data_IF_075902513283
#
_entry.id   IF_075902513283
#
_cell.length_a   1.000
_cell.length_b   1.000
_cell.length_c   1.000
_cell.angle_alpha   90.00
_cell.angle_beta   90.00
_cell.angle_gamma   90.00
#
_symmetry.space_group_name_H-M   'P 1'
#
loop_
_entity.id
_entity.type
_entity.pdbx_description
1 polymer ?
#
# COMPACT_ATOMS: atom_id res chain seq x y z
N UNK A 1 29.39 -21.57 14.96
CA UNK A 1 28.52 -20.86 14.10
C UNK A 1 28.64 -19.26 14.61
N UNK A 2 28.79 -17.79 14.04
CA UNK A 2 28.77 -16.69 14.46
C UNK A 2 27.00 -16.39 13.74
N UNK A 3 26.48 -15.15 14.84
CA UNK A 3 25.04 -14.96 14.35
C UNK A 3 24.92 -14.84 12.92
N UNK A 4 26.30 -13.72 12.09
CA UNK A 4 26.31 -13.21 11.00
C UNK A 4 26.20 -14.29 9.93
N UNK A 5 27.21 -15.88 10.40
CA UNK A 5 26.78 -16.76 9.35
C UNK A 5 25.51 -17.72 9.67
N UNK A 6 25.24 -17.75 10.57
CA UNK A 6 23.85 -18.31 10.91
C UNK A 6 22.29 -17.82 9.82
N UNK A 7 22.63 -16.44 9.95
CA UNK A 7 22.03 -15.26 8.86
C UNK A 7 21.89 -15.82 7.74
N UNK A 8 22.90 -16.04 7.34
CA UNK A 8 23.47 -16.10 5.53
C UNK A 8 23.70 -17.54 4.94
N UNK A 9 23.02 -18.58 5.83
CA UNK A 9 22.49 -19.53 5.74
C UNK A 9 20.92 -19.84 5.77
N UNK A 10 20.44 -19.11 6.75
CA UNK A 10 19.18 -19.14 7.21
C UNK A 10 18.58 -18.05 5.73
N UNK A 11 19.26 -17.08 5.00
CA UNK A 11 18.58 -16.74 4.31
C UNK A 11 18.94 -17.34 3.09
N UNK A 12 20.02 -18.19 2.95
CA UNK A 12 20.09 -18.72 1.46
C UNK A 12 19.07 -19.91 1.18
N UNK A 13 18.40 -20.53 2.69
CA UNK A 13 17.66 -21.45 2.50
C UNK A 13 16.51 -21.38 2.23
N UNK A 14 15.27 -20.38 3.36
CA UNK A 14 14.27 -20.29 3.72
C UNK A 14 13.94 -18.75 3.08
N UNK A 15 14.92 -17.50 3.02
CA UNK A 15 14.04 -16.32 2.52
C UNK A 15 14.13 -15.71 1.30
N UNK A 16 14.58 -17.02 0.43
CA UNK A 16 14.52 -17.02 -1.08
C UNK A 16 13.19 -17.18 -1.41
N UNK A 17 12.55 -17.81 -0.85
CA UNK A 17 10.44 -18.50 -1.13
C UNK A 17 10.09 -16.50 -0.93
N UNK A 18 10.62 -15.79 -0.10
CA UNK A 18 9.69 -14.28 -0.11
C UNK A 18 10.05 -13.99 -1.33
N UNK A 19 8.61 -13.07 -1.28
CA UNK A 19 8.73 -11.75 -2.72
C UNK A 19 9.91 -10.85 -2.39
N UNK A 20 10.30 -10.47 -1.55
CA UNK A 20 11.64 -9.64 -1.22
C UNK A 20 12.60 -10.07 -1.48
N UNK A 21 12.58 -11.79 -1.50
CA UNK A 21 14.28 -12.43 -1.37
C UNK A 21 14.78 -11.91 0.16
N UNK A 22 13.67 -11.78 0.98
CA UNK A 22 14.87 -11.29 2.35
C UNK A 22 15.84 -10.26 2.09
N UNK A 23 15.48 -9.23 1.38
CA UNK A 23 16.19 -8.00 0.68
C UNK A 23 15.74 -6.74 2.23
N UNK A 24 14.65 -6.86 2.72
CA UNK A 24 14.28 -6.29 3.95
C UNK A 24 14.81 -6.30 5.50
N UNK A 25 14.33 -7.98 5.06
CA UNK A 25 15.70 -8.61 6.80
C UNK A 25 16.50 -8.33 6.49
N UNK A 26 17.39 -8.49 5.13
CA UNK A 26 18.76 -8.39 5.32
C UNK A 26 19.03 -6.96 5.56
N UNK A 27 18.67 -6.38 5.13
CA UNK A 27 19.25 -4.64 5.59
C UNK A 27 19.04 -4.18 6.87
N UNK A 28 17.81 -4.98 7.49
CA UNK A 28 17.02 -4.73 8.93
C UNK A 28 18.57 -5.08 9.97
N UNK A 29 18.64 -6.54 9.25
CA UNK A 29 20.04 -7.43 10.39
C UNK A 29 21.19 -6.74 10.32
N UNK A 30 21.65 -6.17 9.05
CA UNK A 30 22.78 -5.72 8.79
C UNK A 30 22.66 -4.27 9.51
N UNK A 31 22.12 -3.50 9.89
CA UNK A 31 21.76 -1.96 10.14
C UNK A 31 21.87 -2.02 11.61
N UNK A 32 21.09 -3.40 12.56
CA UNK A 32 20.50 -3.28 14.10
C UNK A 32 21.30 -4.42 14.52
N UNK A 33 21.96 -5.89 14.35
CA UNK A 33 21.48 -6.84 14.76
C UNK A 33 23.68 -7.45 14.50
N UNK A 34 23.75 -7.16 13.33
CA UNK A 34 25.22 -7.49 13.06
C UNK A 34 26.39 -6.27 13.91
N UNK A 35 25.77 -5.46 14.18
CA UNK A 35 26.76 -4.22 14.44
C UNK A 35 27.00 -4.75 15.81
N UNK A 36 26.27 -5.05 17.04
CA UNK A 36 26.53 -5.63 17.48
C UNK A 36 26.74 -6.98 18.94
N UNK A 37 25.95 -8.22 17.66
CA UNK A 37 26.02 -9.60 18.23
C UNK A 37 26.37 -10.26 16.92
N UNK A 38 26.70 -9.46 15.59
CA UNK A 38 27.04 -10.34 14.28
C UNK A 38 28.06 -11.25 14.47
N UNK A 39 29.47 -11.09 15.09
CA UNK A 39 30.36 -11.97 15.44
C UNK A 39 30.51 -12.56 16.53
N UNK A 40 29.47 -12.60 17.15
CA UNK A 40 28.98 -13.76 18.56
C UNK A 40 28.76 -14.96 18.17
N UNK A 41 28.94 -15.78 19.15
CA UNK A 41 28.65 -17.57 18.47
C UNK A 41 27.38 -17.52 18.56
N UNK A 42 26.53 -18.47 18.40
CA UNK A 42 25.04 -18.23 17.96
C UNK A 42 24.44 -18.80 18.96
N UNK A 43 25.42 -19.88 19.66
CA UNK A 43 24.87 -20.48 21.07
C UNK A 43 25.21 -19.65 22.21
N UNK A 44 26.06 -18.62 22.45
CA UNK A 44 26.65 -17.95 23.04
C UNK A 44 25.19 -16.95 23.76
N UNK A 45 24.62 -16.65 22.32
CA UNK A 45 23.47 -15.35 22.04
C UNK A 45 22.81 -15.25 23.56
N UNK A 46 22.70 -14.48 24.58
CA UNK A 46 21.26 -14.51 25.52
C UNK A 46 20.37 -13.46 25.02
N UNK A 47 19.39 -13.82 25.44
CA UNK A 47 18.09 -12.82 25.93
C UNK A 47 18.21 -11.61 25.94
N UNK A 48 19.30 -10.99 26.53
CA UNK A 48 19.81 -9.49 27.36
C UNK A 48 20.16 -8.79 26.42
N UNK A 49 20.96 -9.84 24.84
CA UNK A 49 21.94 -9.34 24.34
C UNK A 49 20.90 -9.09 22.96
N UNK A 50 19.88 -9.71 22.56
CA UNK A 50 18.99 -9.78 21.81
C UNK A 50 17.86 -8.21 21.84
N UNK A 51 17.53 -8.24 23.25
CA UNK A 51 16.83 -7.37 24.28
C UNK A 51 17.63 -5.81 23.61
N UNK A 52 18.55 -5.74 24.24
CA UNK A 52 20.03 -4.63 23.87
C UNK A 52 19.96 -3.70 22.40
N UNK A 53 19.35 -4.90 21.62
CA UNK A 53 19.88 -4.33 20.27
C UNK A 53 18.55 -4.32 19.74
N UNK A 54 17.34 -4.48 20.08
CA UNK A 54 16.10 -4.47 19.92
C UNK A 54 15.37 -2.35 20.84
N UNK A 55 16.33 -2.27 21.60
CA UNK A 55 15.85 -1.39 22.44
C UNK A 55 16.26 -0.26 21.97
N UNK A 56 17.72 -0.20 21.44
CA UNK A 56 18.66 0.94 20.45
C UNK A 56 17.55 1.05 19.33
N UNK A 57 16.86 0.13 18.79
CA UNK A 57 15.83 0.68 17.44
C UNK A 57 15.10 0.80 18.03
N UNK A 58 14.10 0.72 19.10
CA UNK A 58 13.26 1.76 19.63
C UNK A 58 13.17 3.05 20.29
N UNK A 59 14.44 3.60 21.07
CA UNK A 59 15.42 4.56 21.58
C UNK A 59 15.68 5.79 20.31
N UNK A 60 16.30 5.40 18.94
CA UNK A 60 15.87 6.08 17.93
C UNK A 60 14.76 6.55 16.86
N UNK A 61 13.39 6.30 17.81
CA UNK A 61 11.94 6.09 17.22
C UNK A 61 11.70 5.58 16.23
N UNK A 62 12.39 3.72 16.21
CA UNK A 62 11.48 3.15 14.91
C UNK A 62 11.03 1.65 15.45
N UNK A 63 9.73 2.16 16.99
CA UNK A 63 9.16 0.77 17.52
C UNK A 63 8.66 -0.39 16.50
N UNK A 64 7.85 0.11 15.57
CA UNK A 64 7.31 -0.97 14.76
C UNK A 64 8.60 -2.05 14.01
N UNK A 65 10.01 -1.50 13.77
CA UNK A 65 11.01 -1.95 13.10
C UNK A 65 11.51 -3.00 14.36
N UNK A 66 11.73 -2.56 15.49
CA UNK A 66 12.31 -3.61 16.42
C UNK A 66 11.15 -5.12 16.65
N UNK A 67 9.86 -4.52 16.31
CA UNK A 67 8.87 -5.55 16.72
C UNK A 67 8.94 -6.79 15.15
N UNK A 68 9.28 -5.85 13.99
CA UNK A 68 8.96 -7.01 13.15
C UNK A 68 10.17 -7.54 13.01
N UNK A 69 11.59 -7.00 13.78
CA UNK A 69 12.55 -7.30 13.97
C UNK A 69 12.96 -8.51 14.64
N UNK A 70 12.13 -8.65 15.89
CA UNK A 70 12.06 -9.93 16.78
C UNK A 70 11.61 -10.85 15.78
N UNK A 71 10.73 -10.57 15.43
CA UNK A 71 9.79 -11.42 14.37
C UNK A 71 10.96 -12.36 13.26
N UNK A 72 11.57 -11.69 12.91
CA UNK A 72 12.59 -12.32 12.03
C UNK A 72 13.79 -12.85 13.17
N UNK A 73 14.18 -12.42 13.79
CA UNK A 73 15.38 -13.05 14.68
C UNK A 73 14.58 -14.74 15.37
N UNK A 74 12.79 -14.67 15.75
CA UNK A 74 12.86 -15.74 16.16
C UNK A 74 12.38 -17.03 14.86
N UNK A 75 12.13 -16.41 13.79
CA UNK A 75 12.12 -16.94 12.78
C UNK A 75 13.78 -17.58 12.41
N UNK A 76 14.78 -16.95 12.44
CA UNK A 76 15.99 -17.33 12.24
C UNK A 76 16.76 -18.22 13.03
N UNK A 77 16.23 -17.83 14.92
CA UNK A 77 16.75 -18.73 15.65
C UNK A 77 15.57 -19.96 15.82
N UNK A 78 14.72 -20.17 15.08
CA UNK A 78 13.38 -21.32 15.00
C UNK A 78 14.03 -22.39 13.78
N UNK A 79 15.06 -21.76 13.03
CA UNK A 79 15.43 -22.44 12.06
C UNK A 79 16.49 -23.18 12.44
N UNK A 80 17.55 -22.11 13.19
CA UNK A 80 18.71 -22.91 13.83
C UNK A 80 18.19 -24.05 15.10
N UNK A 81 17.69 -24.02 15.70
CA UNK A 81 17.32 -25.12 16.64
C UNK A 81 16.68 -26.10 15.49
N UNK A 82 15.82 -26.02 14.71
CA UNK A 82 15.34 -27.06 13.76
C UNK A 82 16.86 -27.97 12.87
N UNK A 83 17.87 -27.21 12.70
CA UNK A 83 18.98 -27.90 12.31
C UNK A 83 20.15 -27.94 13.35
N UNK A 84 19.82 -28.11 14.80
CA UNK A 84 20.66 -28.55 16.00
C UNK A 84 21.93 -27.73 15.75
N UNK A 85 21.76 -26.35 15.15
CA UNK A 85 22.85 -24.92 16.09
C UNK A 85 22.64 -24.42 16.89
N UNK A 86 22.25 -24.21 17.43
CA UNK A 86 21.78 -24.34 18.91
C UNK A 86 20.79 -24.69 19.78
N UNK A 87 20.93 -24.78 20.89
CA UNK A 87 19.84 -25.73 21.81
C UNK A 87 18.74 -25.05 22.65
N UNK A 88 18.93 -23.18 22.59
CA UNK A 88 18.15 -23.21 23.30
C UNK A 88 18.17 -21.53 22.41
N UNK A 89 16.36 -21.31 22.23
CA UNK A 89 15.66 -19.98 21.32
C UNK A 89 16.23 -18.77 22.38
N UNK A 90 16.96 -17.61 21.76
CA UNK A 90 17.71 -16.69 22.81
C UNK A 90 16.31 -15.63 22.41
N UNK A 91 15.39 -15.72 22.19
CA UNK A 91 14.36 -14.78 21.98
C UNK A 91 13.21 -15.55 22.90
N UNK A 92 12.90 -16.42 22.97
CA UNK A 92 11.95 -17.26 24.46
C UNK A 92 11.41 -15.86 25.36
N UNK A 93 10.20 -15.71 25.42
CA UNK A 93 10.30 -15.13 26.68
C UNK A 93 10.11 -13.07 26.38
N UNK A 94 10.66 -13.14 25.09
CA UNK A 94 10.69 -11.46 24.63
C UNK A 94 9.39 -11.39 24.03
N UNK A 95 8.44 -10.88 24.61
CA UNK A 95 7.16 -10.34 23.63
C UNK A 95 7.11 -8.63 23.11
N UNK A 96 6.94 -9.04 21.72
CA UNK A 96 6.67 -7.68 20.33
C UNK A 96 5.99 -6.49 21.13
N UNK A 97 5.26 -6.44 22.32
CA UNK A 97 4.62 -5.07 23.08
C UNK A 97 6.13 -4.80 23.71
N UNK A 98 7.02 -5.92 23.96
CA UNK A 98 7.87 -5.00 24.89
C UNK A 98 8.76 -3.85 24.07
N UNK A 99 8.86 -4.24 22.78
CA UNK A 99 9.38 -2.89 22.18
C UNK A 99 8.58 -2.20 21.42
N UNK A 100 7.23 -1.81 22.15
CA UNK A 100 6.20 -0.93 21.26
C UNK A 100 4.86 -1.66 20.71
N UNK A 101 4.01 -1.30 21.16
CA UNK A 101 2.54 -1.29 20.98
C UNK A 101 2.31 -0.74 19.29
N UNK A 102 1.65 -1.90 18.63
CA UNK A 102 1.31 -1.98 17.28
C UNK A 102 -0.22 -0.70 17.70
N UNK A 103 0.08 0.02 17.07
CA UNK A 103 -0.82 1.46 17.05
C UNK A 103 -1.72 0.99 15.53
N UNK A 104 -2.63 0.43 15.54
CA UNK A 104 -3.79 0.07 14.61
C UNK A 104 -4.24 1.74 13.64
N UNK A 105 -4.26 1.90 12.42
CA UNK A 105 -4.90 3.09 12.03
C UNK A 105 -5.76 2.61 11.44
N UNK A 106 -7.01 3.79 11.73
CA UNK A 106 -8.02 3.47 11.24
C UNK A 106 -8.56 5.03 10.67
N UNK A 107 -7.99 5.89 10.06
CA UNK A 107 -8.45 6.83 9.21
C UNK A 107 -8.90 6.79 7.97
N UNK A 108 -10.23 7.38 8.35
CA UNK A 108 -11.17 7.37 6.93
C UNK A 108 -11.55 8.95 6.56
N UNK A 109 -11.26 9.34 5.26
CA UNK A 109 -11.77 10.61 5.29
C UNK A 109 -13.21 10.56 5.16
N UNK A 110 -13.99 11.84 5.82
CA UNK A 110 -15.19 11.78 5.57
C UNK A 110 -15.65 12.70 4.25
N UNK A 111 -16.76 13.13 3.49
CA UNK A 111 -17.13 13.80 2.61
C UNK A 111 -16.69 14.81 2.90
N UNK A 112 -16.56 16.23 3.45
CA UNK A 112 -16.02 16.75 3.65
C UNK A 112 -14.76 17.47 3.34
N UNK A 113 -13.78 16.02 3.82
CA UNK A 113 -12.53 16.28 3.47
C UNK A 113 -12.08 15.75 2.19
N UNK A 114 -13.21 15.06 1.53
CA UNK A 114 -12.87 14.12 0.10
C UNK A 114 -13.58 15.30 -0.65
N UNK A 115 -14.00 16.16 -0.35
CA UNK A 115 -14.35 17.62 -1.08
C UNK A 115 -13.35 18.67 -1.29
N UNK A 116 -12.47 18.53 0.29
CA UNK A 116 -12.02 19.58 0.17
C UNK A 116 -10.31 19.18 -0.85
N UNK A 117 -10.12 17.41 -0.59
CA UNK A 117 -9.01 17.04 -1.03
C UNK A 117 -8.97 17.51 -2.68
N UNK A 118 -10.28 17.30 -3.25
CA UNK A 118 -10.40 17.94 -4.50
C UNK A 118 -9.93 19.13 -5.16
N UNK A 119 -10.51 20.19 -4.25
CA UNK A 119 -9.97 21.50 -4.49
C UNK A 119 -8.54 21.38 -4.04
N UNK A 120 -7.75 20.53 -3.03
CA UNK A 120 -6.66 21.06 -2.58
C UNK A 120 -5.67 20.51 -3.77
N UNK A 121 -5.62 19.14 -4.64
CA UNK A 121 -5.31 18.52 -6.05
C UNK A 121 -3.98 19.49 -6.81
N UNK A 122 -5.10 20.53 -7.65
CA UNK A 122 -4.79 21.63 -8.15
C UNK A 122 -3.67 22.39 -7.77
N UNK A 123 -3.73 22.95 -6.29
CA UNK A 123 -2.72 23.57 -6.32
C UNK A 123 -1.39 22.60 -4.93
N UNK A 124 -1.45 21.60 -4.79
CA UNK A 124 -0.97 19.99 -4.47
C UNK A 124 0.82 20.86 -4.79
N UNK A 125 1.07 21.16 -6.24
CA UNK A 125 2.09 20.71 -7.07
C UNK A 125 2.31 19.72 -7.03
N UNK A 126 1.73 18.72 -7.54
CA UNK A 126 1.48 17.31 -7.61
C UNK A 126 1.80 16.90 -8.87
N UNK A 127 2.39 15.96 -10.09
CA UNK A 127 1.85 16.00 -11.28
C UNK A 127 0.76 15.53 -11.07
N UNK A 128 -0.22 15.58 -12.07
CA UNK A 128 -1.66 14.77 -12.80
C UNK A 128 -1.92 13.34 -12.89
N UNK A 129 -0.46 12.61 -13.28
CA UNK A 129 -0.45 11.43 -12.95
C UNK A 129 -0.52 10.43 -11.30
N UNK A 130 -0.58 11.46 -10.72
CA UNK A 130 -0.07 11.16 -9.21
C UNK A 130 -1.68 11.56 -8.42
N UNK A 131 -2.25 12.22 -8.73
CA UNK A 131 -3.99 12.82 -8.48
C UNK A 131 -4.64 12.14 -9.05
N UNK A 132 -4.65 11.49 -10.65
CA UNK A 132 -5.25 10.59 -10.92
C UNK A 132 -5.24 9.26 -10.33
N UNK A 133 -4.05 8.43 -9.46
CA UNK A 133 -3.78 7.57 -9.16
C UNK A 133 -4.45 7.79 -7.55
N UNK A 134 -4.38 8.57 -6.96
CA UNK A 134 -5.36 8.75 -5.93
C UNK A 134 -6.63 8.43 -6.15
N UNK A 135 -7.03 9.06 -7.20
CA UNK A 135 -8.65 9.13 -7.12
C UNK A 135 -9.10 7.36 -7.45
N UNK A 136 -8.48 7.05 -8.24
CA UNK A 136 -7.98 5.40 -8.71
C UNK A 136 -8.50 4.30 -7.51
N UNK A 137 -7.45 5.02 -6.47
CA UNK A 137 -6.98 4.35 -5.29
C UNK A 137 -8.84 4.33 -4.32
N UNK A 138 -9.00 5.33 -4.81
CA UNK A 138 -10.49 5.74 -3.72
C UNK A 138 -11.51 5.12 -4.52
N UNK A 139 -12.05 4.98 -5.82
CA UNK A 139 -13.01 4.96 -6.69
C UNK A 139 -12.71 3.17 -6.78
N UNK A 140 -11.74 2.64 -6.76
CA UNK A 140 -11.53 0.84 -6.82
C UNK A 140 -11.19 -0.08 -5.66
N UNK A 141 -10.97 1.12 -4.71
CA UNK A 141 -10.56 0.48 -3.47
C UNK A 141 -9.25 -0.19 -3.89
N UNK A 142 -8.17 -0.28 -4.67
CA UNK A 142 -7.22 -1.47 -4.92
C UNK A 142 -5.60 -0.36 -3.99
N UNK A 143 -5.09 -1.25 -3.71
CA UNK A 143 -3.73 -1.19 -3.19
C UNK A 143 -2.92 -0.28 -3.87
N UNK A 144 -2.23 0.81 -3.23
CA UNK A 144 -0.64 1.33 -3.97
C UNK A 144 -0.12 0.64 -4.92
N UNK A 145 0.75 -0.70 -4.53
CA UNK A 145 1.37 -1.13 -5.08
C UNK A 145 0.49 -2.30 -6.87
N UNK A 146 -1.07 -1.97 -6.60
CA UNK A 146 -1.61 -2.83 -7.73
C UNK A 146 -1.69 -1.86 -8.56
N UNK A 147 -2.07 -0.13 -8.17
CA UNK A 147 -1.86 0.52 -9.40
C UNK A 147 -0.69 1.06 -10.18
N UNK A 148 0.15 0.96 -8.94
CA UNK A 148 1.95 1.25 -9.03
C UNK A 148 1.84 0.28 -10.78
N UNK A 149 1.63 -0.97 -10.78
CA UNK A 149 1.84 -1.94 -11.30
C UNK A 149 1.11 -2.07 -12.37
N UNK A 150 -0.09 -1.15 -12.77
CA UNK A 150 -0.82 -1.55 -13.36
C UNK A 150 -0.14 -1.47 -14.92
N UNK A 151 -0.91 -2.27 -15.85
CA UNK A 151 -0.26 -1.86 -17.29
C UNK A 151 -1.91 -2.14 -18.17
N UNK A 152 -1.85 -1.44 -19.39
CA UNK A 152 -2.70 -1.31 -20.34
C UNK A 152 -3.48 -2.53 -21.15
N UNK A 153 -2.27 -3.48 -21.23
CA UNK A 153 -3.08 -4.36 -21.46
C UNK A 153 -4.30 -5.44 -20.56
N UNK A 154 -4.31 -4.85 -19.47
CA UNK A 154 -5.40 -5.52 -17.74
C UNK A 154 -6.05 -4.75 -18.42
N UNK A 155 -6.37 -3.22 -18.84
CA UNK A 155 -7.61 -2.54 -18.74
C UNK A 155 -8.73 -2.07 -19.99
N UNK A 156 -9.56 -2.98 -19.96
CA UNK A 156 -10.49 -2.02 -21.11
C UNK A 156 -11.58 -1.69 -20.18
N UNK A 157 -11.49 -0.62 -20.81
CA UNK A 157 -12.31 0.53 -20.84
C UNK A 157 -13.24 0.86 -21.43
N UNK A 158 -13.53 0.30 -22.59
CA UNK A 158 -15.09 -0.28 -22.97
C UNK A 158 -15.73 -1.01 -22.25
N UNK A 159 -15.33 -2.52 -22.48
CA UNK A 159 -15.46 -3.26 -21.66
C UNK A 159 -16.09 -2.65 -19.45
N UNK A 160 -15.40 -1.39 -19.41
CA UNK A 160 -15.06 -1.34 -18.09
C UNK A 160 -14.15 -1.82 -16.69
N UNK A 161 -13.04 -2.91 -17.21
CA UNK A 161 -12.84 -3.65 -16.36
C UNK A 161 -11.04 -3.48 -16.51
N UNK A 162 -10.45 -3.98 -15.50
CA UNK A 162 -9.20 -3.74 -14.87
C UNK A 162 -9.10 -5.32 -14.12
N UNK A 163 -7.97 -5.75 -14.76
CA UNK A 163 -7.87 -7.42 -14.17
C UNK A 163 -6.10 -7.02 -13.93
N UNK A 164 -6.31 -7.73 -12.77
CA UNK A 164 -4.95 -7.33 -11.95
C UNK A 164 -4.42 -8.92 -11.80
N UNK A 165 -3.55 -9.04 -12.03
CA UNK A 165 -3.04 -10.56 -12.33
C UNK A 165 -2.13 -10.75 -10.82
N UNK A 166 -2.52 -12.12 -10.63
CA UNK A 166 -1.81 -12.42 -9.60
C UNK A 166 -0.27 -12.51 -8.60
N UNK A 167 0.62 -11.87 -9.72
CA UNK A 167 1.90 -11.80 -9.75
C UNK A 167 1.60 -10.16 -8.71
N UNK A 168 0.69 -9.41 -9.38
CA UNK A 168 0.59 -8.27 -8.82
C UNK A 168 -0.45 -8.12 -7.44
N UNK A 169 -1.44 -9.30 -7.26
CA UNK A 169 -2.11 -9.13 -6.50
C UNK A 169 -1.21 -9.55 -4.93
N UNK A 170 -1.35 -8.59 -3.92
CA UNK A 170 -0.80 -9.07 -2.81
C UNK A 170 -1.09 -10.36 -2.18
N UNK A 171 -2.45 -11.61 -1.86
CA UNK A 171 -2.88 -12.46 -2.17
C UNK A 171 -2.66 -13.77 -3.11
N UNK A 172 -1.59 -13.41 -4.32
CA UNK A 172 -1.32 -14.11 -5.28
C UNK A 172 -2.66 -14.80 -5.78
N UNK A 173 -4.10 -13.49 -5.91
CA UNK A 173 -4.60 -14.34 -6.68
C UNK A 173 -5.33 -13.26 -7.43
N UNK A 174 -5.72 -13.56 -9.03
CA UNK A 174 -6.33 -12.78 -10.06
C UNK A 174 -7.23 -12.04 -9.63
N UNK A 175 -7.64 -10.56 -9.69
CA UNK A 175 -8.82 -9.81 -9.14
C UNK A 175 -9.20 -9.00 -10.44
N UNK A 176 -10.50 -9.29 -10.51
CA UNK A 176 -11.51 -8.17 -11.40
C UNK A 176 -11.81 -6.95 -10.62
N UNK A 177 -11.36 -5.70 -11.35
CA UNK A 177 -12.15 -4.44 -11.03
C UNK A 177 -13.38 -4.16 -12.10
N UNK A 178 -14.34 -3.97 -11.69
CA UNK A 178 -15.25 -3.34 -12.51
C UNK A 178 -15.25 -1.68 -12.50
N UNK A 179 -14.72 -0.73 -13.08
CA UNK A 179 -14.51 0.61 -13.52
C UNK A 179 -16.36 0.92 -13.16
N UNK A 180 -16.08 1.90 -12.84
CA UNK A 180 -17.55 3.12 -12.42
C UNK A 180 -16.56 4.39 -13.64
N UNK A 181 -17.92 4.82 -14.04
CA UNK A 181 -17.96 6.37 -15.16
C UNK A 181 -16.24 7.29 -14.28
N UNK A 182 -16.53 7.50 -13.29
CA UNK A 182 -15.47 8.18 -11.91
C UNK A 182 -13.85 7.68 -12.47
N UNK A 183 -13.84 6.32 -12.22
CA UNK A 183 -12.46 5.54 -12.72
C UNK A 183 -11.90 5.54 -13.62
N UNK A 184 -13.01 5.47 -14.85
CA UNK A 184 -13.03 5.64 -16.16
C UNK A 184 -12.25 6.75 -16.54
N UNK A 185 -12.32 7.35 -15.95
CA UNK A 185 -12.06 9.33 -16.64
C UNK A 185 -11.13 9.15 -16.06
N UNK A 186 -10.75 9.34 -14.50
CA UNK A 186 -9.07 8.90 -14.33
C UNK A 186 -8.02 7.79 -15.11
N UNK A 187 -8.32 6.67 -15.83
CA UNK A 187 -7.53 6.03 -16.33
C UNK A 187 -8.11 6.95 -17.88
N UNK A 188 -8.48 7.45 -18.48
CA UNK A 188 -8.57 8.01 -19.35
C UNK A 188 -7.18 9.26 -19.78
N UNK A 189 -7.28 10.03 -18.41
CA UNK A 189 -6.43 10.77 -18.47
C UNK A 189 -5.04 10.42 -18.11
N UNK A 190 -5.15 9.36 -17.46
CA UNK A 190 -3.35 8.33 -17.36
C UNK A 190 -3.26 7.80 -18.88
N UNK A 191 -4.15 7.89 -19.47
CA UNK A 191 -3.97 6.99 -21.24
C UNK A 191 -3.20 7.93 -21.98
N UNK A 192 -4.21 9.05 -21.74
CA UNK A 192 -3.50 10.46 -22.33
C UNK A 192 -2.13 11.34 -21.69
N UNK A 193 -1.88 10.83 -20.68
CA UNK A 193 -0.67 11.87 -20.30
C UNK A 193 0.41 10.60 -20.79
N UNK A 194 0.14 9.19 -21.03
CA UNK A 194 1.19 8.34 -21.08
C UNK A 194 1.33 8.46 -22.59
N UNK A 195 0.18 9.04 -23.64
CA UNK A 195 0.49 8.54 -24.61
C UNK A 195 1.31 10.08 -25.43
N UNK A 196 0.71 11.37 -24.05
CA UNK A 196 1.54 12.62 -24.73
C UNK A 196 3.02 12.56 -24.49
N UNK A 197 3.40 11.97 -23.33
CA UNK A 197 4.55 11.92 -22.97
C UNK A 197 5.51 10.98 -24.05
N UNK A 198 4.87 10.43 -25.00
CA UNK A 198 5.91 9.44 -26.37
C UNK A 198 5.78 10.65 -27.24
N UNK A 199 5.35 11.87 -27.36
CA UNK A 199 5.50 12.89 -28.26
C UNK A 199 6.25 13.96 -28.10
N UNK A 200 6.82 14.68 -29.16
CA UNK A 200 7.84 15.94 -28.87
C UNK A 200 6.45 17.17 -28.82
N UNK A 201 6.92 18.29 -28.88
CA UNK A 201 6.35 19.55 -29.08
C UNK A 201 5.28 19.62 -29.85
N UNK A 202 5.53 18.92 -31.42
CA UNK A 202 5.39 19.06 -32.27
C UNK A 202 3.75 18.01 -32.53
N UNK A 203 3.89 17.09 -31.47
CA UNK A 203 2.91 16.16 -31.42
C UNK A 203 3.51 14.82 -32.49
N UNK A 204 4.51 14.97 -32.82
CA UNK A 204 5.44 13.61 -33.63
C UNK A 204 5.65 12.44 -32.56
N UNK A 205 5.35 11.35 -32.96
CA UNK A 205 5.77 9.95 -31.92
C UNK A 205 7.44 9.91 -31.87
N UNK A 206 7.56 10.08 -30.73
CA UNK A 206 9.48 9.92 -30.50
C UNK A 206 9.51 8.82 -29.37
N UNK A 207 8.85 8.39 -29.55
CA UNK A 207 9.24 7.04 -28.45
C UNK A 207 7.95 6.11 -28.67
N UNK A 208 7.87 4.70 -28.31
CA UNK A 208 7.14 3.69 -28.36
C UNK A 208 6.51 4.23 -26.59
N UNK A 209 4.50 3.92 -26.63
CA UNK A 209 3.87 4.08 -25.93
C UNK A 209 4.03 3.26 -24.82
N UNK A 210 4.21 3.58 -23.13
CA UNK A 210 4.67 3.06 -22.04
C UNK A 210 3.99 2.02 -22.20
N UNK A 211 3.90 0.20 -21.60
CA UNK A 211 2.55 -0.74 -21.40
C UNK A 211 2.41 -0.16 -20.01
N UNK A 212 3.04 0.66 -19.10
CA UNK A 212 2.68 0.86 -17.64
C UNK A 212 1.65 2.29 -17.54
N UNK A 213 0.57 2.13 -17.11
CA UNK A 213 -0.35 3.34 -16.27
C UNK A 213 0.17 4.55 -15.73
N UNK A 214 1.12 3.88 -14.75
CA UNK A 214 2.17 4.90 -14.20
C UNK A 214 3.55 4.33 -14.54
N UNK A 215 3.80 4.96 -15.60
CA UNK A 215 5.46 4.61 -16.55
C UNK A 215 6.52 5.76 -15.47
N UNK A 216 7.27 5.37 -15.23
CA UNK A 216 8.76 5.95 -14.71
C UNK A 216 9.59 6.97 -15.72
N UNK A 217 9.47 8.21 -15.91
CA UNK A 217 9.50 8.90 -16.65
C UNK A 217 11.39 9.21 -17.14
N UNK A 218 12.26 8.58 -16.04
CA UNK A 218 13.76 8.64 -16.05
C UNK A 218 14.34 7.14 -16.63
N UNK A 219 13.68 6.27 -16.01
CA UNK A 219 13.91 4.84 -16.54
C UNK A 219 13.07 3.70 -16.70
N UNK A 220 12.92 2.57 -17.43
CA UNK A 220 11.73 1.65 -18.04
C UNK A 220 11.05 1.07 -17.05
N UNK A 221 10.18 1.23 -17.23
CA UNK A 221 9.40 0.41 -16.10
C UNK A 221 8.53 0.99 -15.78
N UNK A 222 7.48 0.85 -14.69
CA UNK A 222 6.12 1.47 -13.49
C UNK A 222 7.26 2.38 -12.70
N UNK A 223 6.23 3.55 -12.03
CA UNK A 223 7.13 4.45 -10.56
C UNK A 223 7.06 3.34 -9.70
N UNK A 224 8.73 4.15 -8.89
CA UNK A 224 9.05 3.19 -7.75
C UNK A 224 7.22 2.94 -6.87
N UNK A 225 7.32 1.71 -5.76
CA UNK A 225 6.48 1.60 -5.46
C UNK A 225 6.03 2.60 -3.96
N UNK A 226 7.26 3.21 -3.48
CA UNK A 226 6.99 4.15 -2.72
C UNK A 226 6.57 5.78 -3.02
N UNK A 227 6.63 5.70 -4.76
CA UNK A 227 6.29 7.27 -5.08
C UNK A 227 5.21 8.52 -5.02
N UNK A 228 3.96 7.36 -5.08
CA UNK A 228 2.98 8.22 -4.22
C UNK A 228 3.19 8.71 -2.98
N UNK A 229 3.47 7.46 -2.06
CA UNK A 229 3.18 7.47 -0.92
C UNK A 229 4.17 8.74 -0.33
N UNK A 230 5.26 8.89 -0.84
CA UNK A 230 6.47 9.95 -0.55
C UNK A 230 6.11 10.78 -0.62
N UNK A 231 5.55 11.31 -2.07
CA UNK A 231 4.98 12.73 -2.84
C UNK A 231 3.58 13.30 -1.44
N UNK A 232 3.12 12.61 -1.53
CA UNK A 232 1.70 12.90 -0.74
C UNK A 232 2.06 13.23 1.02
N UNK A 233 3.06 12.05 1.22
CA UNK A 233 3.46 12.39 2.76
C UNK A 233 4.46 13.84 2.67
N UNK A 234 5.37 14.11 1.60
CA UNK A 234 6.00 15.42 2.10
C UNK A 234 4.86 16.42 1.74
N UNK A 235 3.60 16.75 1.01
CA UNK A 235 2.82 17.58 1.22
C UNK A 235 2.00 17.70 2.65
N UNK A 236 1.81 16.63 3.52
CA UNK A 236 1.24 16.56 4.72
C UNK A 236 3.04 16.65 5.87
N UNK A 237 3.62 17.59 5.60
CA UNK A 237 4.96 17.46 6.14
C UNK A 237 5.12 19.07 7.22
N UNK A 238 4.29 19.61 7.26
CA UNK A 238 3.71 21.00 8.40
C UNK A 238 4.91 21.84 7.69
N UNK A 239 5.29 22.45 9.00
CA UNK A 239 6.53 23.89 8.97
C UNK A 239 7.66 22.65 8.90
N UNK A 240 7.83 21.52 8.98
CA UNK A 240 9.15 21.04 8.16
C UNK A 240 9.68 21.62 7.27
N UNK A 241 11.04 21.88 7.65
CA UNK A 241 12.14 22.20 6.06
C UNK A 241 11.85 21.02 4.93
N UNK A 242 11.26 21.53 3.93
CA UNK A 242 11.41 21.15 2.79
C UNK A 242 12.90 20.38 2.60
N UNK A 243 13.06 19.13 2.19
CA UNK A 243 13.78 18.09 2.09
C UNK A 243 15.12 18.95 0.24
N UNK A 244 15.96 18.63 0.04
CA UNK A 244 16.44 19.18 -1.29
C UNK A 244 15.99 18.03 -1.94
N UNK A 245 15.37 19.16 -3.27
CA UNK A 245 14.48 18.31 -4.73
C UNK A 245 13.20 18.04 -4.33
N UNK A 246 12.85 18.40 -2.91
CA UNK A 246 11.47 18.42 -2.56
C UNK A 246 10.56 19.71 -3.02
N UNK A 247 9.01 19.24 -3.00
CA UNK A 247 8.13 20.05 -3.24
C UNK A 247 8.55 21.06 -1.89
N UNK A 248 8.12 22.45 -2.25
CA UNK A 248 8.22 23.63 -0.63
C UNK A 248 6.33 23.45 -0.67
N UNK A 249 5.78 23.10 -1.21
CA UNK A 249 4.35 22.76 -0.77
C UNK A 249 3.93 21.69 0.47
N UNK A 250 4.78 21.72 1.49
CA UNK A 250 4.80 21.08 2.37
C UNK A 250 3.37 21.25 3.17
N UNK A 251 2.17 21.94 2.95
CA UNK A 251 1.39 21.70 3.79
C UNK A 251 -0.32 21.74 2.88
N UNK A 252 0.05 22.01 1.67
CA UNK A 252 -0.87 21.01 0.36
C UNK A 252 -2.15 20.48 0.87
N UNK A 253 -1.78 19.91 1.49
CA UNK A 253 -2.58 18.28 1.71
C UNK A 253 -3.10 18.38 2.73
N UNK A 254 -2.71 18.92 4.00
CA UNK A 254 -3.15 19.22 5.21
C UNK A 254 -4.63 19.13 5.15
N UNK A 255 -5.35 17.85 6.08
CA UNK A 255 -6.62 17.53 6.20
C UNK A 255 -7.30 18.14 7.62
N UNK A 256 -8.30 18.40 7.80
CA UNK A 256 -8.79 19.12 9.13
C UNK A 256 -8.36 18.07 10.41
N UNK A 257 -8.74 16.74 9.70
CA UNK A 257 -8.87 14.66 10.87
C UNK A 257 -7.71 14.89 10.70
N UNK A 258 -6.33 15.12 10.43
CA UNK A 258 -4.81 14.95 10.23
C UNK A 258 -4.33 13.88 9.28
N UNK A 259 -3.06 13.94 9.45
CA UNK A 259 -2.47 12.87 7.83
C UNK A 259 -3.46 11.81 7.47
N UNK A 260 -3.13 11.84 6.50
CA UNK A 260 -3.67 10.69 5.04
C UNK A 260 -2.34 9.67 4.71
N UNK A 261 -2.98 8.68 4.38
CA UNK A 261 -2.14 8.38 3.36
C UNK A 261 -3.13 7.30 2.27
N UNK A 262 -2.23 7.44 1.31
CA UNK A 262 -2.74 6.44 0.04
C UNK A 262 -3.53 5.05 0.57
N UNK A 263 -2.95 4.31 1.40
CA UNK A 263 -4.13 2.91 2.10
C UNK A 263 -5.41 3.95 2.90
N UNK A 264 -5.30 5.08 3.37
CA UNK A 264 -6.13 5.07 3.83
C UNK A 264 -7.47 6.05 2.97
N UNK A 265 -7.07 6.44 1.62
CA UNK A 265 -7.79 6.09 0.36
C UNK A 265 -8.73 5.23 0.08
N UNK A 266 -7.99 3.85 -0.08
CA UNK A 266 -8.49 2.56 0.06
C UNK A 266 -9.40 1.92 1.07
N UNK A 267 -9.63 2.00 2.59
CA UNK A 267 -10.23 2.57 3.51
C UNK A 267 -11.41 3.36 3.15
N UNK A 268 -11.18 4.53 3.25
CA UNK A 268 -12.56 5.10 2.59
C UNK A 268 -13.15 4.50 1.33
N UNK A 269 -12.78 4.26 0.63
CA UNK A 269 -13.65 3.85 -0.34
C UNK A 269 -14.25 2.43 -0.16
N UNK A 270 -13.95 1.56 0.88
CA UNK A 270 -14.40 0.74 1.35
C UNK A 270 -15.58 1.07 2.38
N UNK A 271 -15.40 1.80 3.00
CA UNK A 271 -16.36 2.42 4.08
C UNK A 271 -17.58 3.12 3.57
N UNK A 272 -17.24 4.07 2.74
CA UNK A 272 -18.02 4.53 2.09
C UNK A 272 -19.12 3.85 1.22
N UNK A 273 -18.48 2.87 0.50
CA UNK A 273 -19.31 1.47 -0.12
C UNK A 273 -20.26 0.88 0.79
N UNK A 274 -19.56 0.74 2.40
CA UNK A 274 -20.33 0.12 3.23
C UNK A 274 -21.94 1.16 3.41
N UNK A 275 -21.68 2.62 3.62
CA UNK A 275 -22.75 3.61 4.04
C UNK A 275 -23.54 3.83 3.09
N UNK A 276 -23.46 3.05 1.92
CA UNK A 276 -24.00 2.86 0.55
C UNK A 276 -25.26 2.05 0.25
N UNK A 277 -25.20 1.04 2.06
CA UNK A 277 -25.86 -0.09 1.77
C UNK A 277 -25.23 -1.45 1.05
N UNK A 278 -24.21 -1.43 0.58
CA UNK A 278 -23.59 -2.74 -0.29
C UNK A 278 -23.27 -3.55 1.17
N UNK A 279 -23.24 -4.59 1.24
CA UNK A 279 -22.87 -5.79 2.36
C UNK A 279 -21.50 -5.98 2.17
N UNK A 280 -21.15 -5.71 3.73
CA UNK A 280 -19.59 -6.64 3.62
C UNK A 280 -18.98 -7.55 3.38
N UNK A 281 -19.75 -8.96 2.82
CA UNK A 281 -19.35 -9.65 2.08
C UNK A 281 -18.80 -8.90 0.61
N UNK A 282 -19.63 -9.06 0.23
CA UNK A 282 -19.55 -7.90 -1.45
C UNK A 282 -18.08 -7.14 -1.08
N UNK A 283 -17.73 -6.03 -0.41
CA UNK A 283 -16.62 -5.07 0.14
C UNK A 283 -15.57 -5.83 -0.32
N UNK A 284 -15.97 -6.53 0.80
CA UNK A 284 -14.30 -7.86 1.38
C UNK A 284 -13.87 -8.78 -0.30
N UNK A 285 -15.11 -8.89 -1.01
CA UNK A 285 -14.30 -8.92 -2.51
C UNK A 285 -13.74 -8.19 -2.94
N UNK A 286 -14.61 -7.11 -3.26
CA UNK A 286 -14.41 -6.03 -3.80
C UNK A 286 -12.42 -5.94 -3.58
N UNK A 287 -12.12 -5.47 -1.93
CA UNK A 287 -11.08 -5.38 -1.67
C UNK A 287 -9.87 -6.71 -2.23
N UNK A 288 -10.34 -7.87 -2.36
CA UNK A 288 -9.43 -8.48 -2.81
C UNK A 288 -9.20 -9.61 -1.71
N UNK A 289 -9.80 -9.49 -0.64
CA UNK A 289 -9.05 -10.29 0.33
C UNK A 289 -9.63 -11.65 1.13
N UNK A 290 -8.94 -12.57 1.66
CA UNK A 290 -8.89 -14.02 1.69
C UNK A 290 -10.00 -14.08 2.35
N UNK A 291 -10.59 -14.87 2.38
CA UNK A 291 -11.69 -15.44 3.62
C UNK A 291 -11.09 -16.26 4.50
N UNK A 292 -10.75 -15.67 5.83
CA UNK A 292 -10.63 -16.56 6.60
C UNK A 292 -10.70 -17.82 7.25
N UNK A 293 -12.46 -17.57 7.06
CA UNK A 293 -13.26 -18.74 7.64
C UNK A 293 -13.66 -20.04 6.90
N UNK A 294 -12.24 -21.09 6.54
CA UNK A 294 -12.35 -22.33 5.70
C UNK A 294 -13.89 -22.46 5.50
N UNK A 295 -14.65 -22.59 6.14
CA UNK A 295 -15.93 -23.09 5.66
C UNK A 295 -16.70 -21.79 4.79
N UNK A 296 -16.97 -20.94 5.24
CA UNK A 296 -17.32 -19.83 4.42
C UNK A 296 -16.26 -19.67 3.11
N UNK A 297 -15.27 -19.74 3.06
CA UNK A 297 -14.75 -20.24 1.58
C UNK A 297 -14.41 -21.29 1.19
N UNK A 298 -15.11 -22.54 1.57
CA UNK A 298 -15.31 -23.80 1.02
C UNK A 298 -16.92 -24.17 0.52
N UNK A 299 -17.90 -23.57 1.03
CA UNK A 299 -18.92 -23.60 0.44
C UNK A 299 -19.88 -22.12 -0.20
N UNK A 300 -19.22 -20.88 0.13
CA UNK A 300 -19.01 -19.83 -0.64
C UNK A 300 -18.83 -19.18 -1.78
N UNK A 301 -19.10 -19.86 -2.90
CA UNK A 301 -18.28 -20.21 -4.23
C UNK A 301 -18.87 -19.28 -5.31
N UNK A 302 -19.77 -18.85 -4.34
CA UNK A 302 -20.85 -17.81 -5.52
C UNK A 302 -19.76 -16.88 -6.17
N UNK A 303 -20.28 -16.87 -7.92
CA UNK A 303 -19.81 -15.98 -8.64
C UNK A 303 -20.67 -14.38 -8.18
N UNK A 304 -20.39 -13.28 -7.61
CA UNK A 304 -21.35 -11.99 -7.39
C UNK A 304 -20.83 -10.89 -7.82
N UNK A 305 -20.53 -11.29 -9.43
CA UNK A 305 -20.26 -10.49 -10.27
C UNK A 305 -20.67 -9.22 -10.55
N UNK A 306 -21.84 -8.97 -10.50
CA UNK A 306 -23.50 -8.52 -10.28
C UNK A 306 -23.03 -7.44 -9.32
N UNK A 307 -22.66 -7.66 -8.14
CA UNK A 307 -23.07 -7.20 -7.00
C UNK A 307 -21.85 -6.32 -6.71
N UNK A 308 -20.45 -6.69 -6.74
CA UNK A 308 -19.59 -6.75 -7.13
C UNK A 308 -19.05 -5.19 -8.34
N UNK A 309 -19.78 -5.43 -9.45
CA UNK A 309 -20.01 -3.92 -10.53
C UNK A 309 -20.74 -3.06 -10.06
N UNK A 310 -21.93 -3.60 -9.10
CA UNK A 310 -23.20 -2.43 -8.45
C UNK A 310 -22.28 -1.67 -7.41
N UNK A 311 -21.60 -2.41 -6.70
CA UNK A 311 -20.83 -1.73 -5.18
C UNK A 311 -19.61 -0.33 -6.33
N UNK A 312 -19.03 -0.91 -6.71
CA UNK A 312 -18.01 -0.04 -8.08
C UNK A 312 -19.05 1.44 -8.07
N UNK A 313 -19.84 0.95 -9.30
CA UNK A 313 -20.97 1.80 -9.91
C UNK A 313 -21.00 2.76 -8.86
N UNK A 314 -22.18 2.44 -7.28
CA UNK A 314 -22.21 3.22 -6.76
C UNK A 314 -21.07 3.88 -5.26
N UNK A 315 -20.15 3.18 -5.26
CA UNK A 315 -18.71 4.27 -5.09
C UNK A 315 -18.64 5.51 -5.70
N UNK A 316 -18.62 4.89 -7.35
CA UNK A 316 -18.29 6.02 -8.22
C UNK A 316 -19.10 6.94 -8.67
N UNK A 317 -20.29 7.04 -8.52
CA UNK A 317 -21.67 7.84 -8.43
C UNK A 317 -21.24 9.14 -7.48
N UNK A 318 -21.15 8.56 -6.19
CA UNK A 318 -21.14 9.22 -4.35
C UNK A 318 -20.08 10.11 -5.11
N UNK A 319 -18.79 9.51 -5.87
CA UNK A 319 -17.75 10.48 -5.74
C UNK A 319 -17.69 11.59 -7.15
N UNK A 320 -18.60 11.02 -7.83
CA UNK A 320 -18.89 12.25 -8.46
C UNK A 320 -19.63 13.22 -8.08
N UNK A 321 -20.39 12.54 -7.12
CA UNK A 321 -21.74 13.57 -6.67
C UNK A 321 -20.63 14.62 -5.61
N UNK A 322 -19.70 14.01 -4.65
CA UNK A 322 -18.59 14.25 -3.88
C UNK A 322 -17.68 15.76 -4.92
N UNK A 323 -16.97 15.60 -5.77
CA UNK A 323 -16.47 16.26 -6.24
C UNK A 323 -16.96 16.91 -7.57
N UNK A 324 -18.55 17.27 -7.88
CA UNK A 324 -19.01 17.79 -8.96
C UNK A 324 -18.92 19.32 -8.62
N UNK A 325 -18.94 20.58 -8.71
CA UNK A 325 -19.20 21.81 -8.49
C UNK A 325 -20.45 22.12 -8.94
N UNK A 326 -21.41 21.41 -9.43
CA UNK A 326 -22.85 21.65 -9.36
C UNK A 326 -23.59 21.64 -8.14
N UNK A 327 -24.00 22.84 -8.42
CA UNK A 327 -24.85 23.25 -7.16
C UNK A 327 -26.57 22.99 -7.09
N UNK A 328 -26.57 22.24 -8.00
CA UNK A 328 -28.33 21.84 -8.04
C UNK A 328 -28.25 20.32 -7.84
N UNK A 329 -27.01 19.60 -7.27
CA UNK A 329 -26.98 18.28 -6.24
C UNK A 329 -27.72 18.11 -5.00
N UNK A 330 -28.50 18.43 -4.58
CA UNK A 330 -29.27 18.04 -3.42
C UNK A 330 -29.00 16.76 -2.79
N UNK A 331 -27.83 16.76 -1.29
CA UNK A 331 -27.92 15.12 -0.97
C UNK A 331 -29.04 15.29 -0.18
N UNK A 332 -29.74 14.41 -0.99
CA UNK A 332 -30.74 13.57 0.04
C UNK A 332 -29.93 12.75 1.03
N UNK A 333 -29.99 12.95 2.30
CA UNK A 333 -29.76 12.53 3.38
C UNK A 333 -31.07 11.06 4.25
N UNK A 334 -30.51 9.96 4.08
CA UNK A 334 -31.87 9.11 4.50
C UNK A 334 -32.29 9.60 6.09
N UNK A 335 -33.23 10.12 5.88
CA UNK A 335 -34.33 10.23 7.13
C UNK A 335 -33.51 8.72 8.09
N UNK A 336 -33.23 9.41 9.04
CA UNK A 336 -32.84 8.22 10.00
C UNK A 336 -34.37 7.66 10.65
N UNK A 337 -34.86 6.29 10.23
CA UNK A 337 -35.48 5.79 11.09
C UNK A 337 -35.75 5.52 12.73
#
# INVERSE_FOLDING_TARGET
MTVKLLFERWESLELKGRKDKGVEVRRTFVKDIFPTIGEVAAEEVKRSMIAACLDKVVERGSPIIARNLLGDLRQMFGFAIKHEYVENDPTSHLKRDDFGKKIERDRVLDDAEIKLLDKLFPDAQLHETTIAACWIMLATCCRVGEVIQARWEHIDLQAGTWRIPPDNAKNGKEHTVYLSSFAKDHFKTLKRLVEESAKDKNGKQIAEVSPWVLHASHKPGHFCLKSISKQIGDRQRGDKQPMKNWSKATKSLELPRGKWTPHDLRRTGATLTGSLGVRPDIIEKCLNHVEQNRLVRIYQRQTIVAEQAEAWRLLGERLELLTSENPNVIELHPVAA
#
